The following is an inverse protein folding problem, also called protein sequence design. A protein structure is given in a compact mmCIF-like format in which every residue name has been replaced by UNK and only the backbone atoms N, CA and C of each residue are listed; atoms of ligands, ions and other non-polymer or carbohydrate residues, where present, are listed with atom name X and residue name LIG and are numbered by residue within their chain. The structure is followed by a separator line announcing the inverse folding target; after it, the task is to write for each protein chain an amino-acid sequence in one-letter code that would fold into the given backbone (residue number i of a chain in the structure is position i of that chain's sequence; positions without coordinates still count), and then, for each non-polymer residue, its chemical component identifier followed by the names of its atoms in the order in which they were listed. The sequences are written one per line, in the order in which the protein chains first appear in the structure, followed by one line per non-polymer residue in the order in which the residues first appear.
data_IF_337687598671
#
_entry.id   IF_337687598671
#
_cell.length_a   1.000
_cell.length_b   1.000
_cell.length_c   1.000
_cell.angle_alpha   90.00
_cell.angle_beta   90.00
_cell.angle_gamma   90.00
#
_symmetry.space_group_name_H-M   'P 1'
#
loop_
_entity.id
_entity.type
_entity.pdbx_description
1 polymer ?
#
# COMPACT_ATOMS: atom_id res chain seq x y z
N UNK A 1 6.45 6.89 -14.71
CA UNK A 1 7.47 6.39 -13.85
C UNK A 1 9.07 6.22 -14.43
N UNK A 2 9.74 7.91 -14.10
CA UNK A 2 11.00 8.40 -14.82
C UNK A 2 11.49 9.88 -13.82
N UNK A 3 12.99 9.61 -13.98
CA UNK A 3 13.48 10.57 -13.55
C UNK A 3 14.19 11.69 -14.56
N UNK A 4 14.24 11.27 -16.09
CA UNK A 4 14.25 12.65 -16.87
C UNK A 4 13.55 12.93 -17.27
N UNK A 5 13.09 14.50 -17.38
CA UNK A 5 12.45 15.47 -17.08
C UNK A 5 11.86 15.42 -18.88
N UNK A 6 13.06 15.34 -19.51
CA UNK A 6 12.48 14.86 -21.19
C UNK A 6 11.07 14.15 -21.41
N UNK A 7 11.49 12.39 -21.16
CA UNK A 7 10.87 11.51 -21.34
C UNK A 7 9.31 11.73 -20.33
N UNK A 8 9.56 12.35 -19.18
CA UNK A 8 8.22 12.93 -18.97
C UNK A 8 7.52 14.03 -19.42
N UNK A 9 7.83 14.76 -20.36
CA UNK A 9 7.17 16.14 -21.15
C UNK A 9 6.82 15.19 -21.99
N UNK A 10 7.24 14.09 -22.87
CA UNK A 10 6.72 13.41 -23.86
C UNK A 10 6.33 12.80 -23.50
N UNK A 11 6.15 11.61 -22.58
CA UNK A 11 4.85 10.81 -21.67
C UNK A 11 3.57 11.47 -21.95
N UNK A 12 3.66 13.04 -21.00
CA UNK A 12 2.53 13.79 -20.57
C UNK A 12 1.24 14.34 -22.20
N UNK A 13 2.60 14.54 -23.30
CA UNK A 13 2.22 14.70 -24.79
C UNK A 13 1.23 13.96 -25.01
N UNK A 14 1.19 12.51 -24.79
CA UNK A 14 0.29 11.46 -25.15
C UNK A 14 -0.55 10.53 -24.24
N UNK A 15 -0.71 11.35 -22.99
CA UNK A 15 -1.31 10.36 -22.05
C UNK A 15 -2.59 11.27 -22.01
N UNK A 16 -3.82 10.87 -22.07
CA UNK A 16 -4.81 11.71 -21.65
C UNK A 16 -5.02 11.85 -20.14
N UNK A 17 -5.86 12.63 -19.84
CA UNK A 17 -6.27 12.83 -18.82
C UNK A 17 -5.48 13.26 -17.64
N UNK A 18 -5.75 13.45 -16.17
CA UNK A 18 -4.45 13.85 -15.02
C UNK A 18 -3.61 12.81 -15.26
N UNK A 19 -2.40 13.33 -15.29
CA UNK A 19 -1.12 12.28 -14.90
C UNK A 19 -0.73 12.39 -13.77
N UNK A 20 -0.08 11.32 -13.14
CA UNK A 20 0.92 11.06 -11.98
C UNK A 20 2.17 11.20 -12.63
N UNK A 21 2.53 11.79 -12.30
CA UNK A 21 4.33 12.16 -12.11
C UNK A 21 5.36 11.32 -11.00
N UNK A 22 5.77 10.25 -10.96
CA UNK A 22 6.26 9.61 -9.87
C UNK A 22 7.63 9.55 -10.06
N UNK A 23 8.72 10.28 -9.52
CA UNK A 23 8.20 10.97 -8.78
C UNK A 23 9.71 12.53 -8.68
N UNK A 24 9.13 13.48 -7.78
CA UNK A 24 9.99 14.17 -7.19
C UNK A 24 10.34 14.12 -5.83
N UNK A 25 11.43 14.84 -5.18
CA UNK A 25 12.12 14.68 -4.14
C UNK A 25 12.88 15.92 -3.57
N UNK A 26 13.79 16.15 -2.53
CA UNK A 26 14.57 17.40 -2.83
C UNK A 26 15.93 17.22 -2.15
N UNK A 27 16.75 15.70 -2.60
CA UNK A 27 17.75 14.71 -2.18
C UNK A 27 18.81 15.95 -3.02
N UNK A 28 18.56 16.10 -4.39
CA UNK A 28 19.22 17.44 -4.88
C UNK A 28 18.86 18.93 -4.79
N UNK A 29 18.44 19.13 -3.74
CA UNK A 29 17.30 20.46 -3.14
C UNK A 29 16.08 20.73 -3.92
N UNK A 30 16.05 21.67 -4.73
CA UNK A 30 15.24 22.02 -5.53
C UNK A 30 15.51 21.85 -6.96
N UNK A 31 16.35 21.19 -7.38
CA UNK A 31 16.71 20.85 -8.83
C UNK A 31 15.44 20.18 -9.34
N UNK A 32 15.03 19.38 -8.97
CA UNK A 32 13.95 18.41 -9.85
C UNK A 32 12.69 19.26 -9.90
N UNK A 33 12.54 19.91 -8.56
CA UNK A 33 11.61 20.89 -8.89
C UNK A 33 11.19 22.04 -10.00
N UNK A 34 12.52 22.44 -10.09
CA UNK A 34 12.20 23.21 -10.81
C UNK A 34 12.18 23.01 -12.02
N UNK A 35 12.92 21.18 -12.98
CA UNK A 35 12.65 20.60 -14.35
C UNK A 35 11.28 20.46 -14.08
N UNK A 36 10.78 19.69 -12.97
CA UNK A 36 9.39 18.90 -13.65
C UNK A 36 8.23 19.90 -12.86
N UNK A 37 7.64 20.97 -12.15
CA UNK A 37 6.65 21.53 -11.65
C UNK A 37 6.31 22.23 -12.86
N UNK A 38 6.90 22.90 -13.83
CA UNK A 38 6.61 23.41 -14.82
C UNK A 38 6.03 22.64 -15.54
N UNK A 39 6.58 21.52 -15.83
CA UNK A 39 5.56 20.20 -16.65
C UNK A 39 4.24 20.07 -16.33
N UNK A 40 4.28 19.95 -14.96
CA UNK A 40 3.46 19.36 -13.92
C UNK A 40 1.90 20.20 -13.99
N UNK A 41 2.55 21.65 -13.45
CA UNK A 41 1.25 22.75 -14.03
C UNK A 41 0.73 23.04 -15.72
N UNK A 42 1.77 22.53 -16.66
CA UNK A 42 1.22 23.14 -18.10
C UNK A 42 0.55 21.73 -18.46
N UNK A 43 0.71 20.68 -17.63
CA UNK A 43 -0.65 19.62 -18.09
C UNK A 43 -1.03 19.00 -17.50
N UNK A 44 -1.62 19.67 -16.48
CA UNK A 44 -2.65 19.33 -15.03
C UNK A 44 -2.39 18.38 -14.55
N UNK A 45 -1.43 17.74 -14.43
CA UNK A 45 -0.10 16.49 -13.58
C UNK A 45 -0.31 16.67 -11.79
N UNK A 46 -0.63 15.24 -11.59
CA UNK A 46 -0.54 15.94 -10.02
C UNK A 46 0.97 14.95 -9.64
N UNK A 47 1.87 15.14 -8.72
CA UNK A 47 2.99 14.73 -8.58
C UNK A 47 3.18 13.96 -7.14
N UNK A 48 3.81 12.89 -7.42
CA UNK A 48 4.15 12.28 -6.65
C UNK A 48 5.47 12.47 -5.62
N UNK A 49 5.58 12.91 -4.49
CA UNK A 49 6.81 13.93 -3.85
C UNK A 49 7.09 13.08 -2.68
N UNK A 50 8.36 11.93 -2.81
CA UNK A 50 8.99 11.44 -1.87
C UNK A 50 9.47 12.49 -0.51
N UNK A 51 9.27 11.78 0.51
CA UNK A 51 10.15 12.20 1.65
C UNK A 51 11.65 12.04 2.01
N UNK A 52 12.27 12.30 1.10
CA UNK A 52 13.85 12.47 0.74
C UNK A 52 14.42 14.01 0.36
N UNK A 53 15.49 14.34 1.43
CA UNK A 53 15.68 15.58 1.25
C UNK A 53 17.55 15.15 1.33
N UNK A 54 17.84 16.53 1.14
CA UNK A 54 19.69 16.67 1.15
C UNK A 54 20.46 16.61 2.19
N UNK A 55 19.77 16.16 3.47
CA UNK A 55 20.52 16.17 4.54
C UNK A 55 21.55 15.13 4.07
N UNK A 56 22.23 15.01 4.54
CA UNK A 56 23.74 13.69 4.57
C UNK A 56 23.68 12.73 5.74
N UNK A 57 22.97 13.05 6.65
CA UNK A 57 22.60 11.54 7.40
C UNK A 57 21.16 11.16 7.59
N UNK A 58 20.02 11.93 7.57
CA UNK A 58 18.77 11.53 7.37
C UNK A 58 18.03 12.15 6.04
N UNK A 59 19.15 11.55 4.87
CA UNK A 59 17.94 12.16 3.48
C UNK A 59 16.76 11.40 3.13
N UNK A 60 16.62 10.46 3.30
CA UNK A 60 15.29 9.66 3.43
C UNK A 60 14.46 9.37 4.93
N UNK A 61 13.51 9.87 5.30
CA UNK A 61 13.00 10.21 6.42
C UNK A 61 12.33 9.00 6.83
N UNK A 62 13.15 8.45 7.62
CA UNK A 62 12.80 6.99 8.74
C UNK A 62 11.79 7.70 9.59
N UNK A 63 11.87 8.19 10.73
CA UNK A 63 10.85 8.59 11.86
C UNK A 63 9.58 9.57 10.85
N UNK A 64 8.69 9.03 11.39
CA UNK A 64 7.29 9.61 11.54
C UNK A 64 7.63 11.48 11.52
N UNK A 65 8.43 12.10 12.31
CA UNK A 65 8.12 13.22 12.55
C UNK A 65 9.46 13.73 11.13
N UNK A 66 10.66 13.06 10.42
CA UNK A 66 10.95 13.67 9.69
C UNK A 66 10.51 13.77 8.50
N UNK A 67 9.37 12.54 8.22
CA UNK A 67 8.55 12.53 7.27
C UNK A 67 7.81 13.65 7.06
N UNK A 68 7.11 14.01 8.03
CA UNK A 68 6.07 15.13 8.34
C UNK A 68 7.22 16.14 7.84
N UNK A 69 8.14 16.74 8.43
CA UNK A 69 9.09 18.09 8.07
C UNK A 69 9.50 17.59 6.90
N UNK A 70 9.85 17.13 5.83
CA UNK A 70 10.39 16.94 4.68
C UNK A 70 9.39 16.77 3.45
N UNK A 71 7.85 16.61 4.41
CA UNK A 71 6.39 16.72 3.89
C UNK A 71 6.14 17.99 3.57
N UNK A 72 6.32 18.90 5.24
CA UNK A 72 5.86 20.23 5.30
C UNK A 72 7.11 20.95 4.13
N UNK A 73 8.21 21.33 4.48
CA UNK A 73 9.17 21.78 3.03
C UNK A 73 8.82 21.52 1.65
N UNK A 74 8.11 20.34 1.44
CA UNK A 74 8.09 20.05 0.23
C UNK A 74 6.60 20.82 -0.72
N UNK A 75 6.06 20.58 0.55
CA UNK A 75 4.45 21.89 0.12
C UNK A 75 4.42 22.92 0.22
N UNK A 76 5.40 23.72 1.39
CA UNK A 76 5.49 25.53 1.42
C UNK A 76 6.06 25.40 -0.24
N UNK A 77 7.18 24.73 -0.40
CA UNK A 77 7.61 24.73 -2.00
C UNK A 77 6.55 24.88 -3.13
N UNK A 78 5.75 23.78 -3.15
CA UNK A 78 4.59 23.60 -4.09
C UNK A 78 3.75 24.12 -4.18
N UNK A 79 3.24 24.56 -2.78
CA UNK A 79 1.91 25.75 -2.73
C UNK A 79 2.75 27.08 -2.86
N UNK A 80 3.40 27.54 -2.08
CA UNK A 80 3.54 29.00 -2.24
C UNK A 80 4.85 29.42 -3.19
N UNK A 81 6.03 28.74 -3.69
CA UNK A 81 6.37 29.23 -4.67
C UNK A 81 5.77 28.56 -6.33
N UNK A 82 5.87 28.01 -6.28
CA UNK A 82 5.14 27.23 -7.90
C UNK A 82 3.78 26.85 -8.18
N UNK A 83 2.97 27.80 -6.84
CA UNK A 83 1.19 27.33 -7.08
C UNK A 83 0.64 26.35 -7.71
N UNK A 84 1.29 25.23 -7.26
CA UNK A 84 0.20 23.78 -6.88
C UNK A 84 -0.70 23.78 -6.34
N UNK A 85 -1.79 22.95 -6.56
CA UNK A 85 -3.21 22.85 -5.72
C UNK A 85 -2.72 21.80 -4.83
N UNK A 86 -2.98 21.89 -3.09
CA UNK A 86 -2.35 20.86 -2.50
C UNK A 86 -3.37 19.30 -2.88
N UNK A 87 -4.51 19.58 -3.16
CA UNK A 87 -4.98 18.24 -3.61
C UNK A 87 -4.38 17.27 -5.35
N UNK A 88 -3.09 18.08 -5.70
CA UNK A 88 -2.64 17.62 -6.44
C UNK A 88 -0.89 17.19 -6.43
N UNK A 89 -0.72 17.39 -4.87
CA UNK A 89 0.10 16.78 -4.12
C UNK A 89 -0.47 15.39 -3.69
N UNK A 90 1.15 14.21 -3.68
CA UNK A 90 0.91 13.10 -3.66
C UNK A 90 2.32 12.59 -2.62
N UNK A 91 2.12 12.38 -1.53
CA UNK A 91 3.24 12.50 -0.66
C UNK A 91 3.58 11.08 -0.49
N UNK A 92 4.83 10.48 -0.85
CA UNK A 92 5.35 8.97 -0.15
C UNK A 92 6.11 8.89 0.94
N UNK A 93 5.45 8.76 2.23
CA UNK A 93 6.72 9.32 3.50
C UNK A 93 7.57 7.40 2.87
N UNK A 94 7.41 6.71 2.08
CA UNK A 94 8.72 5.96 1.68
C UNK A 94 8.15 4.40 3.28
N UNK A 95 8.48 3.47 2.89
CA UNK A 95 8.42 2.04 3.29
C UNK A 95 10.00 1.45 3.38
N UNK A 96 10.20 1.49 4.56
CA UNK A 96 11.72 0.64 4.87
C UNK A 96 11.52 -1.23 5.17
N UNK A 97 12.70 -1.57 4.98
CA UNK A 97 12.43 -2.78 5.08
C UNK A 97 12.80 -3.57 6.81
N UNK A 98 11.24 -3.61 7.13
CA UNK A 98 11.52 -4.60 8.76
C UNK A 98 12.26 -5.48 9.03
N UNK A 99 12.31 -6.49 7.97
CA UNK A 99 12.53 -7.98 8.29
C UNK A 99 14.08 -8.04 8.21
N UNK A 100 15.28 -6.89 7.67
CA UNK A 100 16.86 -7.31 6.99
C UNK A 100 17.46 -7.38 8.76
N UNK A 101 16.81 -6.90 9.95
CA UNK A 101 17.93 -6.86 11.23
C UNK A 101 18.86 -5.81 11.26
N UNK A 102 18.75 -5.22 10.06
CA UNK A 102 19.24 -3.52 10.36
C UNK A 102 18.73 -2.92 11.71
N UNK A 103 19.48 -2.15 12.64
CA UNK A 103 18.96 -1.54 13.37
C UNK A 103 18.67 0.17 13.40
N UNK A 104 19.12 0.63 11.97
CA UNK A 104 17.94 2.02 11.89
C UNK A 104 16.73 1.73 11.13
N UNK A 105 16.38 0.12 10.59
CA UNK A 105 14.88 0.11 10.75
C UNK A 105 13.82 -0.42 11.77
N UNK A 106 14.78 -0.69 12.97
CA UNK A 106 13.69 -1.68 14.05
C UNK A 106 12.65 -0.11 14.14
N UNK A 107 11.35 -0.85 14.36
CA UNK A 107 9.81 0.22 14.58
C UNK A 107 9.88 1.02 13.20
N UNK A 108 10.25 1.01 11.68
CA UNK A 108 10.38 1.68 11.05
C UNK A 108 8.67 1.41 10.02
N UNK A 109 7.95 0.44 10.55
CA UNK A 109 7.01 0.05 10.11
C UNK A 109 6.03 1.01 10.58
N UNK A 110 5.96 1.28 12.64
CA UNK A 110 4.95 1.95 13.49
C UNK A 110 5.21 3.27 12.85
N UNK A 111 6.63 3.47 12.17
CA UNK A 111 7.08 5.19 11.73
C UNK A 111 6.50 5.79 10.48
N UNK A 112 5.93 4.81 9.59
CA UNK A 112 5.36 5.18 8.18
C UNK A 112 4.07 4.79 8.22
N UNK A 113 3.09 3.90 9.11
CA UNK A 113 2.07 4.29 9.80
C UNK A 113 1.76 5.96 10.19
N UNK A 114 2.29 5.82 10.99
CA UNK A 114 2.01 7.25 11.88
C UNK A 114 2.52 8.54 11.14
N UNK A 115 3.61 8.37 10.10
CA UNK A 115 4.25 8.98 9.03
C UNK A 115 2.78 9.55 8.20
N UNK A 116 2.14 8.62 7.15
CA UNK A 116 0.75 8.72 7.22
C UNK A 116 -0.07 9.50 7.61
N UNK A 117 -0.46 8.97 8.82
CA UNK A 117 -1.65 9.77 9.81
C UNK A 117 -1.23 11.03 9.89
N UNK A 118 -0.18 11.55 10.69
CA UNK A 118 0.00 12.59 10.43
C UNK A 118 0.54 13.95 9.39
N UNK A 119 1.15 13.43 7.72
CA UNK A 119 0.71 14.00 6.83
C UNK A 119 -0.73 14.37 6.50
N UNK A 120 -1.77 13.23 6.63
CA UNK A 120 -3.33 13.76 6.62
C UNK A 120 -3.73 14.55 7.51
N UNK A 121 -3.31 14.50 8.21
CA UNK A 121 -3.84 15.50 9.62
C UNK A 121 -3.13 16.81 9.35
N UNK A 122 -2.12 16.94 8.90
CA UNK A 122 -1.67 18.88 8.23
C UNK A 122 -1.57 18.57 6.73
N UNK A 123 -2.03 17.51 5.91
CA UNK A 123 -2.67 18.09 4.54
C UNK A 123 -3.92 17.43 4.54
N UNK A 124 -4.75 17.60 4.67
CA UNK A 124 -6.18 16.89 4.34
C UNK A 124 -6.63 16.79 3.27
N UNK A 125 -6.07 17.82 2.01
CA UNK A 125 -6.63 17.65 0.68
C UNK A 125 -5.33 16.98 -0.22
N UNK A 126 -3.93 17.12 0.31
CA UNK A 126 -3.20 16.23 -0.39
C UNK A 126 -3.55 14.49 -0.38
N UNK A 127 -2.70 13.53 -0.85
CA UNK A 127 -2.71 12.41 -1.43
C UNK A 127 -1.52 11.35 -0.31
N UNK A 128 -1.54 10.49 0.03
CA UNK A 128 -0.78 9.74 0.19
C UNK A 128 -0.46 8.46 -0.87
N UNK A 129 0.41 7.92 -0.86
CA UNK A 129 0.93 6.83 -1.79
C UNK A 129 2.13 6.12 -0.77
N UNK A 130 2.17 4.67 -1.28
CA UNK A 130 3.30 3.85 -0.04
C UNK A 130 3.46 2.93 -1.49
N UNK A 131 4.78 2.44 -1.49
CA UNK A 131 5.33 1.19 -2.02
C UNK A 131 5.31 -0.38 -1.06
N UNK A 132 4.47 -1.03 -0.57
CA UNK A 132 4.21 -1.74 0.11
C UNK A 132 5.08 -2.57 0.14
N UNK A 133 5.45 -3.18 -0.93
CA UNK A 133 6.42 -4.57 -0.81
C UNK A 133 7.50 -4.32 -0.40
N UNK A 134 8.24 -3.06 -0.02
CA UNK A 134 9.41 -3.03 0.28
C UNK A 134 9.47 -3.11 2.01
N UNK A 135 8.64 -3.36 2.84
CA UNK A 135 8.18 -3.20 4.26
C UNK A 135 8.62 -5.38 4.68
N UNK A 136 8.77 -5.74 3.49
CA UNK A 136 8.94 -7.22 3.58
C UNK A 136 10.20 -8.02 3.28
N UNK A 137 10.94 -6.91 2.49
CA UNK A 137 12.12 -7.26 2.21
C UNK A 137 12.60 -8.14 3.21
N UNK A 138 13.66 -9.27 2.10
CA UNK A 138 14.62 -9.95 3.41
C UNK A 138 14.15 -11.25 3.76
N UNK A 139 12.76 -10.96 3.81
CA UNK A 139 11.84 -11.97 4.62
C UNK A 139 11.41 -13.51 3.74
N UNK A 140 11.06 -14.39 3.80
CA UNK A 140 10.43 -15.64 3.65
C UNK A 140 9.36 -15.20 2.32
N UNK A 141 9.45 -15.62 1.64
CA UNK A 141 8.21 -15.35 0.77
C UNK A 141 6.89 -15.79 1.08
N UNK A 142 6.58 -16.63 1.94
CA UNK A 142 5.60 -17.37 1.96
C UNK A 142 4.72 -16.05 2.94
N UNK A 143 5.54 -15.45 4.29
CA UNK A 143 5.63 -14.75 4.90
C UNK A 143 5.00 -13.04 4.46
N UNK A 144 5.83 -13.09 3.61
CA UNK A 144 5.85 -11.42 2.82
C UNK A 144 4.52 -11.10 2.61
N UNK A 145 3.61 -11.73 1.31
CA UNK A 145 2.22 -11.65 1.20
C UNK A 145 1.70 -11.40 2.49
N UNK A 146 1.50 -12.22 3.52
CA UNK A 146 0.58 -12.08 4.47
C UNK A 146 1.25 -10.35 5.28
N UNK A 147 2.72 -9.87 5.46
CA UNK A 147 3.17 -9.22 5.81
C UNK A 147 2.38 -8.10 4.69
N UNK A 148 2.61 -8.02 3.50
CA UNK A 148 2.56 -6.95 2.84
C UNK A 148 0.79 -6.60 3.04
N UNK A 149 0.04 -7.34 3.27
CA UNK A 149 -1.01 -7.20 3.18
C UNK A 149 -1.74 -6.80 5.05
N UNK A 150 -1.55 -7.27 5.54
CA UNK A 150 -1.41 -6.95 7.09
C UNK A 150 -1.12 -5.58 7.03
N UNK A 151 0.00 -5.11 6.55
CA UNK A 151 0.67 -3.76 6.53
C UNK A 151 -0.11 -2.83 5.62
N UNK A 152 -0.64 -3.19 4.49
CA UNK A 152 -1.17 -2.28 3.67
C UNK A 152 -2.63 -2.16 4.18
N UNK A 153 -3.35 -2.66 5.18
CA UNK A 153 -4.60 -2.52 5.70
C UNK A 153 -4.38 -1.50 7.14
N UNK A 154 -3.28 -1.72 7.83
CA UNK A 154 -3.05 -0.99 9.03
C UNK A 154 -2.35 0.81 8.25
N UNK A 155 -1.82 0.84 7.14
CA UNK A 155 -1.95 2.31 6.46
C UNK A 155 -3.18 2.72 5.88
N UNK A 156 -3.89 1.62 5.38
CA UNK A 156 -5.39 1.85 4.98
C UNK A 156 -6.04 2.72 5.87
N UNK A 157 -5.87 1.95 7.32
CA UNK A 157 -6.60 2.86 8.90
C UNK A 157 -5.75 3.71 9.24
N UNK A 158 -4.85 4.73 8.38
CA UNK A 158 -4.13 5.50 8.88
C UNK A 158 -4.38 6.52 7.69
N UNK A 159 -5.29 6.04 6.84
CA UNK A 159 -5.44 7.40 6.10
C UNK A 159 -4.60 7.00 4.59
N UNK A 160 -4.06 6.07 4.04
CA UNK A 160 -3.69 6.28 3.19
C UNK A 160 -4.23 5.57 1.71
N UNK A 161 -4.19 6.62 1.08
CA UNK A 161 -4.98 6.79 -0.06
C UNK A 161 -4.80 5.97 -1.47
N UNK A 162 -3.38 5.85 -2.10
CA UNK A 162 -3.01 5.20 -2.58
C UNK A 162 -1.48 3.85 -2.75
N UNK A 163 -1.71 2.79 -3.08
CA UNK A 163 -0.33 1.87 -2.91
C UNK A 163 0.15 1.36 -4.22
N UNK A 164 1.03 0.81 -4.20
CA UNK A 164 1.42 0.63 -5.43
C UNK A 164 2.17 -0.96 -4.67
N UNK A 165 1.15 -2.01 -5.12
CA UNK A 165 1.66 -3.42 -4.88
C UNK A 165 1.20 -3.69 -5.67
N UNK A 166 1.90 -5.05 -6.22
CA UNK A 166 1.60 -6.90 -6.85
C UNK A 166 -0.04 -7.24 -6.08
N UNK A 167 -0.77 -6.72 -6.83
CA UNK A 167 -2.66 -7.03 -7.03
C UNK A 167 -2.61 -8.25 -7.03
N UNK A 168 -1.66 -9.53 -7.74
CA UNK A 168 -1.68 -11.11 -7.62
C UNK A 168 -1.47 -12.19 -6.77
N UNK A 169 -0.87 -11.17 -5.59
CA UNK A 169 -0.25 -11.67 -4.15
C UNK A 169 -0.70 -11.09 -2.87
N UNK A 170 -1.62 -9.80 -3.06
CA UNK A 170 -2.72 -9.23 -2.32
C UNK A 170 -3.43 -9.78 -1.55
N UNK A 171 -3.16 -10.64 -0.35
CA UNK A 171 -4.12 -11.33 0.49
C UNK A 171 -5.51 -10.35 1.07
N UNK A 172 -6.92 -10.57 1.24
CA UNK A 172 -7.78 -9.99 1.63
C UNK A 172 -7.44 -9.98 3.27
N UNK A 173 -7.62 -9.02 4.14
CA UNK A 173 -6.96 -8.86 5.73
C UNK A 173 -7.40 -9.61 6.76
N UNK A 174 -9.27 -9.96 6.44
CA UNK A 174 -10.13 -10.90 6.90
C UNK A 174 -9.66 -12.08 6.65
N UNK A 175 -9.25 -12.60 5.43
CA UNK A 175 -8.76 -14.01 5.13
C UNK A 175 -7.67 -14.60 5.54
N UNK A 176 -6.73 -14.00 6.47
CA UNK A 176 -5.23 -14.23 6.73
C UNK A 176 -5.83 -14.99 8.44
N UNK A 177 -5.39 -15.86 8.27
CA UNK A 177 -5.33 -16.72 9.95
C UNK A 177 -4.83 -15.89 11.02
N UNK A 178 -5.55 -15.88 11.79
CA UNK A 178 -5.59 -14.82 13.24
C UNK A 178 -3.86 -14.94 13.51
N UNK A 179 -3.10 -16.11 13.45
CA UNK A 179 -1.63 -16.04 14.09
C UNK A 179 -1.20 -16.01 13.01
N UNK A 180 -1.14 -15.68 11.99
CA UNK A 180 -0.28 -15.01 10.88
C UNK A 180 -0.36 -13.61 11.05
N UNK A 181 -1.60 -12.88 11.02
CA UNK A 181 -2.25 -11.77 11.94
C UNK A 181 -1.32 -11.26 12.74
N UNK A 182 -1.58 -11.41 13.95
CA UNK A 182 -0.16 -11.13 15.02
C UNK A 182 0.86 -11.35 14.53
N UNK A 183 1.43 -12.71 14.27
CA UNK A 183 2.97 -12.44 14.30
C UNK A 183 3.57 -11.61 12.87
N UNK A 184 2.82 -11.19 12.09
CA UNK A 184 3.17 -10.22 11.03
C UNK A 184 2.42 -8.64 11.65
N UNK A 185 1.66 -8.33 12.56
CA UNK A 185 1.46 -7.30 13.72
C UNK A 185 2.62 -7.12 14.71
N UNK A 186 3.19 -8.32 15.37
CA UNK A 186 4.45 -8.10 16.39
C UNK A 186 5.48 -7.97 15.32
N UNK A 187 6.01 -8.25 14.33
CA UNK A 187 6.97 -7.80 13.66
C UNK A 187 6.72 -6.24 13.38
N UNK A 188 5.69 -5.92 12.91
CA UNK A 188 5.26 -4.11 12.46
C UNK A 188 5.49 -3.51 13.36
N UNK A 189 4.99 -3.64 14.43
CA UNK A 189 5.09 -2.98 15.91
C UNK A 189 6.04 -3.13 16.71
N UNK A 190 7.04 -4.37 15.96
CA UNK A 190 8.48 -4.75 16.88
C UNK A 190 7.84 -5.20 18.63
N UNK A 191 7.26 -6.17 18.53
CA UNK A 191 6.71 -6.41 19.62
C UNK A 191 7.55 -7.55 20.14
N UNK A 192 7.53 -8.06 21.14
CA UNK A 192 8.95 -9.03 21.58
C UNK A 192 10.33 -8.97 21.83
N UNK A 193 11.18 -10.34 22.27
CA UNK A 193 12.60 -10.16 22.23
C UNK A 193 13.21 -9.73 20.48
N UNK A 194 12.60 -10.86 19.41
CA UNK A 194 12.84 -11.41 18.26
C UNK A 194 12.29 -11.32 17.64
N UNK A 195 11.06 -10.69 17.39
CA UNK A 195 10.02 -10.45 16.06
C UNK A 195 10.51 -11.06 14.87
N UNK A 196 11.89 -10.86 14.56
CA UNK A 196 12.02 -11.02 12.85
C UNK A 196 12.37 -12.62 12.98
N UNK A 197 13.24 -12.93 14.02
CA UNK A 197 13.30 -14.50 14.46
C UNK A 197 12.03 -15.56 14.47
N UNK A 198 11.12 -14.94 14.67
CA UNK A 198 9.31 -15.26 14.95
C UNK A 198 8.94 -15.34 14.07
N UNK A 199 9.01 -14.44 13.23
CA UNK A 199 8.20 -14.02 11.95
C UNK A 199 8.62 -15.24 11.11
N UNK A 200 10.38 -15.36 10.88
CA UNK A 200 11.06 -16.45 9.97
C UNK A 200 10.76 -17.72 10.73
N UNK A 201 10.63 -17.78 11.66
CA UNK A 201 10.59 -19.40 12.31
C UNK A 201 8.80 -19.63 11.62
N UNK A 202 8.41 -19.58 12.24
CA UNK A 202 6.73 -19.45 11.50
C UNK A 202 6.40 -19.48 10.03
N UNK A 203 6.85 -18.85 8.88
CA UNK A 203 6.60 -18.66 7.96
C UNK A 203 7.92 -19.78 7.11
N UNK A 204 8.85 -20.32 7.90
CA UNK A 204 9.62 -21.01 6.98
C UNK A 204 9.12 -22.19 6.79
N UNK A 205 9.42 -22.57 5.27
CA UNK A 205 8.79 -23.90 4.66
C UNK A 205 7.24 -24.22 4.24
N UNK A 206 6.63 -23.12 4.53
CA UNK A 206 5.12 -23.16 4.52
C UNK A 206 5.03 -22.15 3.20
N UNK A 207 3.97 -22.41 2.42
CA UNK A 207 3.31 -21.98 1.54
C UNK A 207 2.10 -21.54 2.13
N UNK A 208 1.42 -20.31 1.85
CA UNK A 208 0.60 -19.47 2.29
C UNK A 208 -0.33 -20.25 1.44
N UNK A 209 -0.91 -21.49 1.61
CA UNK A 209 -2.02 -21.66 0.75
C UNK A 209 -3.27 -21.35 2.04
N UNK A 210 -3.72 -20.43 1.73
CA UNK A 210 -5.06 -19.90 2.46
C UNK A 210 -6.05 -20.95 2.96
N UNK A 211 -6.75 -20.93 3.85
CA UNK A 211 -7.02 -22.45 4.43
C UNK A 211 -8.18 -22.74 4.13
N UNK A 212 -7.83 -23.76 2.93
CA UNK A 212 -8.93 -24.14 1.67
C UNK A 212 -10.07 -25.05 2.87
N UNK A 213 -10.62 -24.54 3.63
CA UNK A 213 -11.66 -25.45 4.58
C UNK A 213 -12.18 -26.20 3.02
N UNK A 214 -12.39 -27.32 3.81
CA UNK A 214 -13.25 -28.43 2.40
C UNK A 214 -14.45 -27.87 1.77
N UNK A 215 -13.95 -27.13 0.64
CA UNK A 215 -15.17 -26.21 0.50
C UNK A 215 -16.25 -27.31 0.10
N UNK A 216 -16.27 -28.82 -0.01
CA UNK A 216 -17.25 -29.64 -0.42
C UNK A 216 -18.08 -29.48 0.77
N UNK A 217 -17.41 -29.22 1.67
CA UNK A 217 -18.53 -29.19 3.21
C UNK A 217 -19.20 -28.21 3.52
N UNK A 218 -18.77 -26.98 2.93
CA UNK A 218 -19.60 -26.22 3.47
C UNK A 218 -21.13 -26.04 2.37
N UNK A 219 -22.09 -25.36 2.52
CA UNK A 219 -23.59 -24.83 2.03
C UNK A 219 -22.93 -24.34 0.51
N UNK A 220 -23.65 -24.08 -0.45
CA UNK A 220 -23.83 -23.72 -1.47
C UNK A 220 -23.21 -22.10 -1.10
N UNK A 221 -24.34 -21.66 -0.91
CA UNK A 221 -24.84 -20.09 -0.92
C UNK A 221 -22.89 -19.70 -0.12
N UNK A 222 -22.44 -20.32 0.98
CA UNK A 222 -21.48 -19.81 1.93
C UNK A 222 -19.96 -20.03 0.69
N UNK A 223 -20.31 -21.18 -0.18
CA UNK A 223 -19.14 -21.31 -1.17
C UNK A 223 -18.83 -19.84 -2.32
N UNK A 224 -20.19 -19.73 -2.48
CA UNK A 224 -20.23 -18.24 -3.19
C UNK A 224 -19.80 -17.18 -2.44
N UNK A 225 -20.14 -17.00 -1.33
CA UNK A 225 -19.99 -15.76 -0.49
C UNK A 225 -18.21 -15.99 -0.16
N UNK A 226 -17.57 -16.89 0.07
CA UNK A 226 -16.09 -17.09 0.31
C UNK A 226 -15.02 -16.96 -0.79
N UNK A 227 -15.88 -17.27 -2.53
CA UNK A 227 -14.68 -17.01 -3.59
C UNK A 227 -15.13 -15.64 -3.74
N UNK A 228 -16.26 -14.47 -3.16
CA UNK A 228 -15.70 -13.14 -3.08
C UNK A 228 -14.92 -12.23 -1.97
N UNK A 229 -15.17 -13.00 -0.91
CA UNK A 229 -14.48 -13.11 0.30
C UNK A 229 -13.08 -13.16 -0.19
N UNK A 230 -12.62 -14.08 -0.77
CA UNK A 230 -11.13 -14.62 -1.54
C UNK A 230 -10.67 -14.10 -2.31
N UNK A 231 -11.15 -13.22 -3.44
CA UNK A 231 -11.37 -13.01 -4.31
C UNK A 231 -10.98 -14.02 -5.39
N UNK A 232 -11.45 -14.98 -5.43
CA UNK A 232 -11.51 -16.47 -6.13
C UNK A 232 -12.21 -16.47 -7.50
N UNK A 233 -12.16 -17.19 -8.54
CA UNK A 233 -13.17 -17.55 -9.22
C UNK A 233 -12.85 -18.90 -9.39
N UNK A 234 -12.31 -19.78 -8.40
CA UNK A 234 -11.81 -21.21 -8.62
C UNK A 234 -13.40 -21.66 -8.25
N UNK A 235 -13.92 -22.85 -8.78
CA UNK A 235 -15.27 -22.99 -8.44
C UNK A 235 -16.14 -22.61 -8.58
N UNK A 236 -16.27 -21.12 -8.45
CA UNK A 236 -17.37 -20.22 -8.71
C UNK A 236 -18.90 -20.24 -9.67
N UNK A 237 -17.91 -20.85 -11.32
CA UNK A 237 -18.95 -21.00 -12.13
C UNK A 237 -19.75 -21.88 -11.59
N UNK A 238 -19.22 -23.25 -11.46
CA UNK A 238 -19.85 -24.48 -11.01
C UNK A 238 -21.02 -24.06 -9.94
N UNK A 239 -20.52 -23.51 -8.87
CA UNK A 239 -21.57 -23.29 -8.15
C UNK A 239 -22.69 -22.77 -7.77
N UNK A 240 -22.73 -21.47 -8.88
CA UNK A 240 -23.86 -20.94 -9.51
C UNK A 240 -24.16 -21.66 -10.38
N UNK A 241 -23.99 -22.28 -11.30
CA UNK A 241 -24.65 -23.04 -12.03
C UNK A 241 -25.22 -24.45 -11.19
N UNK A 242 -25.20 -24.00 -10.00
CA UNK A 242 -26.15 -25.23 -9.26
C UNK A 242 -27.09 -24.51 -8.42
N UNK A 243 -26.71 -22.93 -7.94
CA UNK A 243 -27.84 -22.04 -7.10
C UNK A 243 -28.56 -22.03 -8.35
N UNK A 244 -28.20 -21.62 -9.18
CA UNK A 244 -29.35 -21.16 -9.85
C UNK A 244 -30.43 -22.19 -10.31
N UNK A 245 -30.50 -23.56 -9.88
CA UNK A 245 -31.56 -24.80 -10.22
C UNK A 245 -32.64 -24.40 -8.64
N UNK A 246 -31.67 -23.10 -7.42
CA UNK A 246 -33.03 -23.56 -6.54
C UNK A 246 -33.24 -22.06 -6.72
N UNK A 247 -32.77 -20.81 -6.63
CA UNK A 247 -32.81 -19.55 -6.70
C UNK A 247 -32.53 -18.78 -7.44
N UNK A 248 -33.55 -17.58 -7.67
CA UNK A 248 -33.71 -17.19 -8.83
C UNK A 248 -31.91 -16.06 -8.86
N UNK A 249 -31.76 -15.52 -10.06
CA UNK A 249 -30.36 -14.66 -10.42
C UNK A 249 -30.04 -13.29 -9.16
N UNK A 250 -31.51 -12.84 -8.91
CA UNK A 250 -31.30 -11.38 -8.02
C UNK A 250 -31.18 -11.51 -6.45
N UNK A 251 -31.74 -12.91 -6.82
CA UNK A 251 -32.03 -13.94 -4.97
C UNK A 251 -30.31 -13.84 -4.41
N UNK A 252 -29.68 -14.43 -5.57
CA UNK A 252 -27.72 -14.90 -5.61
C UNK A 252 -27.08 -14.01 -5.47
N UNK A 253 -27.93 -12.93 -6.34
CA UNK A 253 -27.04 -11.07 -6.03
C UNK A 253 -26.86 -10.85 -5.12
N UNK A 254 -28.19 -10.50 -4.69
CA UNK A 254 -28.42 -9.79 -2.80
C UNK A 254 -28.26 -10.45 -1.98
N UNK A 255 -28.03 -11.89 -1.67
CA UNK A 255 -27.64 -13.06 -1.18
C UNK A 255 -26.25 -13.04 -0.96
N UNK A 256 -26.00 -14.48 -1.26
CA UNK A 256 -24.78 -14.70 -0.72
C UNK A 256 -23.56 -13.95 -1.67
N UNK A 257 -23.58 -13.49 -2.79
CA UNK A 257 -22.42 -12.23 -3.70
C UNK A 257 -22.21 -11.11 -2.82
N UNK A 258 -23.24 -10.58 -2.40
CA UNK A 258 -23.58 -9.15 -1.10
C UNK A 258 -22.88 -9.80 0.21
N UNK A 259 -23.19 -10.75 0.37
CA UNK A 259 -22.67 -11.18 1.61
C UNK A 259 -21.64 -11.04 1.86
N UNK A 260 -20.87 -11.93 0.53
CA UNK A 260 -19.25 -11.91 0.68
C UNK A 260 -18.97 -10.45 0.37
N UNK A 261 -19.60 -9.57 0.05
CA UNK A 261 -19.00 -7.97 -0.29
C UNK A 261 -19.35 -7.63 0.85
N UNK A 262 -19.77 -7.81 1.99
CA UNK A 262 -20.05 -7.17 3.50
C UNK A 262 -19.17 -7.23 4.17
N UNK A 263 -18.00 -8.60 4.52
CA UNK A 263 -17.32 -8.36 4.71
C UNK A 263 -16.18 -7.79 4.50
#
# INVERSE_FOLDING_TARGET
DSTDEQVIEQALRLTPGKSLINSINLEDGEEKFRAVVPLARRYGAALIVGCIDEDKNQAQAITRQRKLEVAQRAAALLIDKYGILEQDIIFDPLVFPIGTGDKNYVGAGIETIEGVRLIKQNFPFAKTILGISNVSFGLPPAGREALNSVFLYHCVQAGLDMAIVNSTTMLRYASIPEQDKKICEDLIWARGEDPIRSFAAHFRGRTIKLPSQDRSMLPIEQRISNCIIEGTKEGLVEDLELILKQMQPLEIINGPLMDGMNV
#
